data_IF_147606267793
#
_entry.id   IF_147606267793
#
_cell.length_a   1.000
_cell.length_b   1.000
_cell.length_c   1.000
_cell.angle_alpha   90.00
_cell.angle_beta   90.00
_cell.angle_gamma   90.00
#
_symmetry.space_group_name_H-M   'P 1'
#
loop_
_entity.id
_entity.type
_entity.pdbx_description
1 polymer ?
#
# COMPACT_ATOMS: atom_id res chain seq x y z
N UNK A 1 -29.97 -0.64 5.95
CA UNK A 1 -28.88 -0.62 4.78
C UNK A 1 -27.55 0.43 5.40
N UNK A 2 -26.72 0.14 5.72
CA UNK A 2 -25.46 1.07 6.06
C UNK A 2 -24.84 1.71 4.73
N UNK A 3 -25.71 3.26 5.21
CA UNK A 3 -25.14 4.07 3.97
C UNK A 3 -24.11 4.23 4.07
N UNK A 4 -23.16 4.10 2.70
CA UNK A 4 -21.56 3.69 3.12
C UNK A 4 -21.18 5.02 2.58
N UNK A 5 -19.87 5.56 3.17
CA UNK A 5 -19.33 6.89 2.67
C UNK A 5 -18.83 6.91 1.15
N UNK A 6 -19.14 7.98 0.29
CA UNK A 6 -18.87 8.57 -0.84
C UNK A 6 -17.50 8.17 -1.03
N UNK A 7 -16.75 7.86 -0.50
CA UNK A 7 -14.84 7.44 -0.54
C UNK A 7 -14.87 6.80 0.37
N UNK A 8 -14.29 5.40 0.22
CA UNK A 8 -13.37 4.54 1.40
C UNK A 8 -12.38 4.98 1.27
N UNK A 9 -11.49 4.24 2.52
CA UNK A 9 -10.26 5.00 2.99
C UNK A 9 -9.37 3.25 3.59
N UNK A 10 -8.38 2.94 3.23
CA UNK A 10 -7.72 1.35 3.23
C UNK A 10 -6.27 2.01 4.57
N UNK A 11 -6.23 1.06 5.31
CA UNK A 11 -5.53 0.76 6.21
C UNK A 11 -3.97 0.42 5.31
N UNK A 12 -2.74 1.26 5.47
CA UNK A 12 -1.83 0.96 4.86
C UNK A 12 -1.31 -0.82 5.41
N UNK A 13 -1.05 -0.60 7.17
CA UNK A 13 -0.92 -1.66 7.81
C UNK A 13 -1.26 -2.76 8.08
N UNK A 14 -2.75 -2.82 7.45
CA UNK A 14 -3.39 -4.19 7.80
C UNK A 14 -4.26 -4.58 7.07
N UNK A 15 -4.72 -3.53 5.78
CA UNK A 15 -5.39 -3.86 4.65
C UNK A 15 -7.17 -3.34 4.99
N UNK A 16 -7.45 -2.78 6.59
CA UNK A 16 -8.73 -2.70 6.60
C UNK A 16 -9.37 -1.35 5.77
N UNK A 17 -10.74 -1.77 5.55
CA UNK A 17 -11.24 -0.54 4.49
C UNK A 17 -12.13 0.00 5.41
N UNK A 18 -12.05 0.96 5.84
CA UNK A 18 -12.88 2.37 6.16
C UNK A 18 -14.08 2.84 5.21
N UNK A 19 -15.18 2.18 5.14
CA UNK A 19 -16.38 2.80 4.39
C UNK A 19 -17.84 3.20 5.42
N UNK A 20 -18.24 3.54 6.75
CA UNK A 20 -18.98 3.81 7.40
C UNK A 20 -19.49 5.47 6.95
N UNK A 21 -20.27 5.36 7.95
CA UNK A 21 -21.92 6.42 7.00
C UNK A 21 -20.55 7.73 7.43
N UNK A 22 -19.85 7.70 8.06
CA UNK A 22 -19.27 9.37 8.43
C UNK A 22 -18.47 9.48 7.80
N UNK A 23 -17.67 10.86 6.91
CA UNK A 23 -17.11 10.50 6.19
C UNK A 23 -15.54 10.56 7.17
N UNK A 24 -14.58 9.87 6.43
CA UNK A 24 -13.15 10.12 7.04
C UNK A 24 -12.44 11.35 7.40
N UNK A 25 -12.96 12.30 6.57
CA UNK A 25 -11.99 13.33 6.82
C UNK A 25 -12.90 14.13 8.18
N UNK A 26 -13.85 13.77 8.27
CA UNK A 26 -14.47 14.04 9.92
C UNK A 26 -13.99 13.41 11.27
N UNK A 27 -13.43 12.43 11.06
CA UNK A 27 -12.98 11.49 12.07
C UNK A 27 -12.12 12.52 13.24
N UNK A 28 -11.83 12.40 13.87
CA UNK A 28 -10.49 13.05 15.28
C UNK A 28 -9.55 12.31 14.39
N UNK A 29 -8.38 13.06 14.86
CA UNK A 29 -7.40 12.49 14.71
C UNK A 29 -6.38 11.76 15.42
N UNK A 30 -7.50 11.20 16.81
CA UNK A 30 -7.30 9.98 17.72
C UNK A 30 -7.76 9.07 17.16
N UNK A 31 -8.23 8.68 16.06
CA UNK A 31 -8.79 7.87 15.55
C UNK A 31 -7.74 6.68 14.97
N UNK A 32 -7.65 5.82 15.49
CA UNK A 32 -6.81 4.22 15.08
C UNK A 32 -8.05 3.10 14.83
N UNK A 33 -6.96 2.62 13.59
CA UNK A 33 -7.32 1.24 13.17
C UNK A 33 -7.82 0.50 13.89
N UNK A 34 -9.18 0.15 13.81
CA UNK A 34 -9.89 -1.11 14.81
C UNK A 34 -9.62 -2.57 14.57
N UNK A 35 -8.13 -2.91 14.46
CA UNK A 35 -7.81 -4.14 14.09
C UNK A 35 -6.20 -4.03 14.38
N UNK A 36 -5.46 -3.27 13.69
CA UNK A 36 -4.00 -2.84 14.13
C UNK A 36 -3.37 -1.97 15.01
N UNK A 37 -4.47 -0.70 15.23
CA UNK A 37 -3.99 0.27 16.29
C UNK A 37 -3.08 1.27 15.21
N UNK A 38 -2.90 1.10 13.45
CA UNK A 38 -2.47 2.62 13.33
C UNK A 38 -3.03 3.60 13.12
N UNK A 39 -2.67 5.12 13.46
CA UNK A 39 -3.16 5.84 12.94
C UNK A 39 -4.05 6.84 11.88
N UNK A 40 -4.71 7.50 12.19
CA UNK A 40 -5.42 8.03 11.17
C UNK A 40 -4.82 8.33 9.26
N UNK A 41 -3.05 8.98 10.03
CA UNK A 41 -2.38 9.48 8.78
C UNK A 41 -1.78 8.26 8.11
N UNK A 42 -1.90 6.73 8.53
CA UNK A 42 -1.54 5.55 7.33
C UNK A 42 -2.81 5.32 6.75
N UNK A 43 -3.94 5.78 7.13
CA UNK A 43 -4.93 5.58 5.88
C UNK A 43 -4.67 6.11 4.58
N UNK A 44 -5.17 5.77 3.44
CA UNK A 44 -5.03 6.24 2.01
C UNK A 44 -6.34 6.31 1.49
N UNK A 45 -6.13 6.87 -0.02
CA UNK A 45 -7.93 6.44 -0.30
C UNK A 45 -7.80 5.42 -1.32
N UNK A 46 -9.16 4.51 -1.05
CA UNK A 46 -9.15 3.61 -2.07
C UNK A 46 -10.56 3.28 -2.83
N UNK A 47 -10.11 3.00 -3.80
CA UNK A 47 -10.57 3.51 -5.21
C UNK A 47 -11.83 2.40 -5.42
N UNK A 48 -11.37 0.68 -5.19
CA UNK A 48 -11.86 -0.10 -5.78
C UNK A 48 -13.07 -0.28 -4.94
N UNK A 49 -14.48 -1.11 -5.92
CA UNK A 49 -15.37 -0.96 -4.96
C UNK A 49 -15.48 -1.62 -3.51
N UNK A 50 -16.24 -1.17 -2.67
CA UNK A 50 -16.10 -2.31 -1.43
C UNK A 50 -17.61 -3.35 -1.06
N UNK A 51 -17.11 -4.43 -0.99
CA UNK A 51 -17.89 -5.44 -1.00
C UNK A 51 -18.30 -5.73 0.90
N UNK A 52 -19.77 -6.56 1.14
CA UNK A 52 -20.37 -6.62 2.37
C UNK A 52 -18.81 -6.98 3.17
N UNK A 53 -18.33 -8.38 2.54
CA UNK A 53 -17.19 -8.81 3.06
C UNK A 53 -16.26 -8.31 3.14
N UNK A 54 -15.66 -7.37 2.29
CA UNK A 54 -14.24 -6.25 2.53
C UNK A 54 -13.33 -6.53 3.48
N UNK A 55 -13.76 -6.76 4.82
CA UNK A 55 -12.72 -6.85 6.30
C UNK A 55 -13.02 -8.35 6.61
N UNK A 56 -13.54 -9.00 6.00
CA UNK A 56 -13.37 -10.49 6.03
C UNK A 56 -11.84 -11.15 6.49
N UNK A 57 -11.86 -11.64 7.60
CA UNK A 57 -10.15 -12.27 7.88
C UNK A 57 -8.92 -12.92 6.65
N UNK A 58 -10.22 -13.80 5.71
CA UNK A 58 -9.49 -14.09 4.80
C UNK A 58 -9.29 -12.94 3.82
N UNK A 59 -9.91 -12.17 3.39
CA UNK A 59 -9.79 -10.99 2.21
C UNK A 59 -8.72 -10.06 2.63
N UNK A 60 -8.84 -9.96 3.71
CA UNK A 60 -7.82 -9.08 4.88
C UNK A 60 -6.26 -9.59 4.63
N UNK A 61 -6.65 -10.87 5.13
CA UNK A 61 -4.94 -11.60 5.05
C UNK A 61 -4.38 -11.33 3.85
N UNK A 62 -5.33 -11.70 2.29
CA UNK A 62 -4.77 -11.70 1.53
C UNK A 62 -4.52 -10.01 0.81
N UNK A 63 -4.87 -9.30 1.50
CA UNK A 63 -4.85 -7.64 0.73
C UNK A 63 -4.03 -7.39 1.33
N UNK A 64 -3.20 -7.32 2.86
CA UNK A 64 -2.24 -7.53 3.32
C UNK A 64 -1.24 -8.13 3.02
N UNK A 65 -0.83 -9.19 2.61
CA UNK A 65 0.36 -9.91 1.63
C UNK A 65 0.46 -9.13 0.11
N UNK A 66 -0.71 -8.18 -0.37
CA UNK A 66 -0.58 -7.95 -1.65
C UNK A 66 0.32 -6.84 -1.29
N UNK A 67 -0.10 -6.06 -0.14
CA UNK A 67 0.35 -4.37 0.06
C UNK A 67 2.00 -4.82 0.79
N UNK A 68 2.05 -5.68 1.42
CA UNK A 68 3.44 -6.03 1.36
C UNK A 68 4.64 -6.03 0.17
N UNK A 69 3.77 -7.03 -0.50
CA UNK A 69 4.54 -7.14 -1.68
C UNK A 69 4.73 -6.17 -3.01
N UNK A 70 4.02 -5.22 -2.81
CA UNK A 70 4.03 -3.76 -3.63
C UNK A 70 4.91 -3.27 -2.93
N UNK A 71 5.26 -2.80 -1.20
CA UNK A 71 6.14 -2.60 -0.87
C UNK A 71 7.11 -3.02 -0.97
N UNK A 72 7.60 -4.05 -0.88
CA UNK A 72 8.63 -4.60 -1.06
C UNK A 72 9.27 -4.59 -2.46
N UNK A 73 8.04 -4.19 -3.11
CA UNK A 73 8.76 -4.52 -5.03
C UNK A 73 9.34 -2.91 -5.10
N UNK A 74 8.37 -2.05 -4.33
CA UNK A 74 8.36 -0.12 -3.93
C UNK A 74 9.82 0.46 -3.62
N UNK A 75 10.63 -0.89 -2.66
CA UNK A 75 11.71 -0.93 -2.38
C UNK A 75 13.20 -1.32 -3.20
N UNK A 76 12.47 -2.79 -3.54
CA UNK A 76 13.55 -3.16 -4.62
C UNK A 76 13.68 -2.63 -5.73
N UNK A 77 12.88 -2.13 -6.45
CA UNK A 77 13.02 -1.33 -7.87
C UNK A 77 14.05 -0.87 -7.98
N UNK A 78 13.77 0.55 -7.13
CA UNK A 78 14.68 1.46 -7.59
C UNK A 78 16.46 1.09 -7.20
N UNK A 79 16.78 -0.38 -6.33
CA UNK A 79 17.78 -0.54 -5.80
C UNK A 79 18.54 -1.25 -7.44
N UNK A 80 17.57 -2.45 -7.55
CA UNK A 80 17.42 -2.88 -9.11
C UNK A 80 17.91 -2.07 -10.52
N UNK A 81 17.24 -1.30 -10.40
CA UNK A 81 17.68 -0.13 -11.30
C UNK A 81 19.21 0.56 -11.14
N UNK A 82 19.41 0.91 -9.88
CA UNK A 82 20.79 1.51 -10.10
C UNK A 82 22.11 0.43 -9.80
N UNK A 83 22.06 -1.06 -9.62
CA UNK A 83 22.75 -2.24 -9.73
C UNK A 83 22.78 -2.27 -11.48
N UNK A 84 21.59 -2.38 -12.33
CA UNK A 84 21.56 -2.51 -13.35
C UNK A 84 22.30 -1.48 -14.42
N UNK A 85 22.62 -0.20 -14.27
CA UNK A 85 23.21 1.03 -14.58
C UNK A 85 24.18 0.79 -14.07
N UNK A 86 25.13 0.95 -12.47
CA UNK A 86 26.32 0.35 -12.96
C UNK A 86 27.28 -0.39 -12.98
N UNK A 87 26.31 -1.89 -13.52
CA UNK A 87 26.76 -3.33 -14.20
C UNK A 87 27.26 -2.62 -15.68
N UNK A 88 25.99 -2.06 -16.39
CA UNK A 88 26.27 -1.27 -17.42
C UNK A 88 27.51 -0.79 -17.69
N UNK A 89 27.32 0.27 -16.93
CA UNK A 89 28.88 1.39 -17.41
C UNK A 89 29.81 0.50 -16.58
N UNK A 90 30.23 -0.31 -15.85
CA UNK A 90 31.77 -1.49 -15.67
C UNK A 90 31.45 -2.19 -16.92
N UNK A 91 30.56 -2.57 -17.51
CA UNK A 91 30.82 -3.35 -18.95
C UNK A 91 31.02 -2.22 -20.17
N UNK A 92 30.30 -1.55 -20.00
CA UNK A 92 31.02 -0.67 -21.17
C UNK A 92 32.69 -0.03 -21.06
N UNK A 93 32.60 0.06 -19.53
CA UNK A 93 34.28 0.82 -19.69
C UNK A 93 35.30 -0.33 -19.84
N UNK A 94 34.33 -1.50 -19.37
CA UNK A 94 35.81 -2.96 -19.76
C UNK A 94 35.84 -2.90 -21.11
N UNK A 95 34.76 -3.16 -21.90
CA UNK A 95 35.05 -3.36 -23.48
C UNK A 95 35.46 -1.97 -24.14
N UNK A 96 35.68 -0.73 -23.69
CA UNK A 96 36.54 0.24 -24.07
C UNK A 96 37.79 0.60 -23.53
N UNK A 97 38.11 -0.34 -22.59
CA UNK A 97 39.72 -0.39 -22.55
C UNK A 97 40.26 -1.66 -22.68
N UNK A 98 39.86 -2.58 -23.14
CA UNK A 98 40.33 -3.77 -23.54
C UNK A 98 40.97 -4.08 -25.05
N UNK A 99 40.23 -2.92 -25.73
CA UNK A 99 40.94 -2.39 -27.19
C UNK A 99 41.62 -1.11 -27.48
#
# INVERSE_FOLDING_TARGET
>A
MRVASKQAYICRDCGYIYNERTPFEKLPDKFFCPVCGAPKRRFRAYEPAVTKDANSLDVRKARKAELKRDEAIGKALPIAIAVGAIALAGLYFYLNNAF
#
